data_IF_202543539694
#
_entry.id   IF_202543539694
#
_cell.length_a   1.000
_cell.length_b   1.000
_cell.length_c   1.000
_cell.angle_alpha   90.00
_cell.angle_beta   90.00
_cell.angle_gamma   90.00
#
_symmetry.space_group_name_H-M   'P 1'
#
loop_
_entity.id
_entity.type
_entity.pdbx_description
1 polymer ?
#
# COMPACT_ATOMS: atom_id res chain seq x y z
N UNK A 1 8.02 13.96 -29.20
CA UNK A 1 7.20 13.49 -30.24
C UNK A 1 6.23 12.69 -29.21
N UNK A 2 5.34 12.10 -29.44
CA UNK A 2 4.24 11.56 -28.88
C UNK A 2 4.24 10.20 -28.97
N UNK A 3 4.93 9.97 -27.26
CA UNK A 3 4.83 8.52 -27.36
C UNK A 3 4.05 7.23 -27.78
N UNK A 4 4.43 5.96 -28.12
CA UNK A 4 3.67 5.16 -28.17
C UNK A 4 2.79 4.55 -27.17
N UNK A 5 1.76 3.93 -27.44
CA UNK A 5 0.77 3.26 -26.72
C UNK A 5 2.14 1.99 -25.54
N UNK A 6 2.84 1.47 -26.56
CA UNK A 6 3.23 0.60 -25.94
C UNK A 6 4.60 1.21 -25.23
N UNK A 7 5.43 2.61 -25.24
CA UNK A 7 6.39 3.04 -24.41
C UNK A 7 5.53 3.52 -23.45
N UNK A 8 4.33 3.94 -23.56
CA UNK A 8 3.47 4.76 -21.98
C UNK A 8 2.87 3.71 -20.88
N UNK A 9 2.79 2.21 -21.79
CA UNK A 9 2.42 1.36 -20.53
C UNK A 9 4.02 0.29 -20.00
N UNK A 10 4.69 0.46 -20.91
CA UNK A 10 6.53 0.07 -20.41
C UNK A 10 6.37 0.87 -18.44
N UNK A 11 6.04 2.78 -19.27
CA UNK A 11 6.56 3.30 -18.13
C UNK A 11 5.28 3.03 -17.11
N UNK A 12 4.34 2.91 -17.48
CA UNK A 12 3.26 2.70 -16.26
C UNK A 12 3.32 1.21 -14.88
N UNK A 13 3.79 0.40 -16.74
CA UNK A 13 4.65 -0.97 -15.58
C UNK A 13 5.75 -0.68 -14.87
N UNK A 14 6.86 0.32 -15.37
CA UNK A 14 7.82 0.64 -14.74
C UNK A 14 7.88 0.92 -13.41
N UNK A 15 6.80 1.79 -13.10
CA UNK A 15 6.10 2.83 -12.01
C UNK A 15 5.66 1.86 -11.03
N UNK A 16 5.54 0.72 -10.89
CA UNK A 16 4.59 -0.26 -10.74
C UNK A 16 6.00 -1.58 -10.05
N UNK A 17 7.34 -0.94 -10.15
CA UNK A 17 8.59 -2.38 -10.56
C UNK A 17 8.37 -3.43 -11.18
N UNK A 18 7.85 -3.22 -12.35
CA UNK A 18 7.39 -4.25 -13.54
C UNK A 18 7.90 -4.21 -14.60
N UNK A 19 8.64 -5.23 -14.71
CA UNK A 19 9.07 -5.25 -16.18
C UNK A 19 8.69 -6.45 -17.58
N UNK A 20 9.19 -5.78 -18.60
CA UNK A 20 8.59 -6.95 -19.81
C UNK A 20 9.39 -7.62 -20.08
N UNK A 21 9.39 -8.70 -20.18
CA UNK A 21 10.53 -9.65 -20.99
C UNK A 21 10.87 -9.55 -22.34
N UNK A 22 11.95 -10.00 -23.12
CA UNK A 22 11.80 -9.87 -24.73
C UNK A 22 11.33 -10.18 -25.61
N UNK A 23 9.57 -11.61 -24.82
CA UNK A 23 8.51 -12.13 -25.65
C UNK A 23 7.64 -11.13 -25.03
N UNK A 24 7.63 -9.80 -24.77
CA UNK A 24 6.67 -8.81 -24.57
C UNK A 24 6.03 -9.36 -23.34
N UNK A 25 6.01 -10.19 -22.60
CA UNK A 25 5.56 -10.67 -21.60
C UNK A 25 5.62 -9.75 -20.19
N UNK A 26 4.99 -9.98 -19.56
CA UNK A 26 5.13 -8.86 -18.17
C UNK A 26 5.41 -9.71 -16.66
N UNK A 27 6.55 -9.29 -16.34
CA UNK A 27 7.14 -10.05 -14.69
C UNK A 27 7.14 -9.13 -13.45
N UNK A 28 6.95 -8.96 -12.62
CA UNK A 28 7.30 -8.54 -11.37
C UNK A 28 8.92 -9.52 -10.61
N UNK A 29 9.54 -8.47 -9.88
CA UNK A 29 10.57 -9.38 -8.95
C UNK A 29 10.21 -9.25 -7.59
N UNK A 30 10.01 -10.02 -7.46
CA UNK A 30 9.65 -10.48 -5.74
C UNK A 30 10.92 -10.99 -4.80
N UNK A 31 11.07 -10.78 -3.95
CA UNK A 31 12.26 -10.92 -3.14
C UNK A 31 13.78 -11.57 -4.26
N UNK A 32 13.91 -10.80 -5.38
CA UNK A 32 15.06 -10.67 -6.14
C UNK A 32 14.61 -12.06 -7.16
N UNK A 33 13.79 -13.09 -7.10
CA UNK A 33 13.25 -13.70 -7.72
C UNK A 33 12.34 -13.01 -9.05
N UNK A 34 11.91 -13.53 -10.48
CA UNK A 34 11.06 -12.62 -11.33
C UNK A 34 9.91 -13.54 -11.98
N UNK A 35 8.78 -12.79 -11.45
CA UNK A 35 7.65 -14.04 -11.21
C UNK A 35 6.88 -13.34 -12.63
N UNK A 36 6.06 -14.12 -12.83
CA UNK A 36 4.82 -13.88 -13.74
C UNK A 36 3.57 -13.08 -13.57
N UNK A 37 3.47 -11.78 -13.90
CA UNK A 37 2.68 -11.54 -13.49
C UNK A 37 1.48 -12.34 -14.11
N UNK A 38 0.30 -12.20 -13.74
CA UNK A 38 -1.39 -12.95 -13.47
C UNK A 38 -2.28 -12.24 -13.23
N UNK A 39 -3.42 -12.08 -14.29
CA UNK A 39 -4.65 -11.30 -13.41
C UNK A 39 -5.59 -12.41 -13.68
N UNK A 40 -6.59 -12.90 -12.97
CA UNK A 40 -7.73 -13.55 -12.98
C UNK A 40 -6.79 -15.46 -13.29
N UNK A 41 -5.18 -15.56 -13.19
CA UNK A 41 -5.00 -16.85 -13.19
C UNK A 41 -4.06 -16.65 -15.00
N UNK A 42 -4.59 -15.98 -15.65
CA UNK A 42 -3.77 -15.71 -16.94
C UNK A 42 -2.62 -14.75 -16.98
N UNK A 43 -2.06 -15.16 -18.41
CA UNK A 43 -0.44 -14.83 -18.00
C UNK A 43 -0.90 -12.95 -18.65
N UNK A 44 -0.43 -11.95 -18.28
CA UNK A 44 -0.15 -10.46 -18.21
C UNK A 44 1.07 -10.45 -19.36
N UNK A 45 0.68 -9.86 -20.37
CA UNK A 45 1.43 -8.93 -21.55
C UNK A 45 0.88 -7.93 -22.02
N UNK A 46 1.71 -7.29 -22.81
CA UNK A 46 1.92 -6.01 -23.66
C UNK A 46 0.68 -6.46 -24.83
N UNK A 47 0.02 -5.48 -25.31
CA UNK A 47 -0.92 -5.28 -26.49
C UNK A 47 0.07 -5.15 -28.22
N UNK A 48 0.79 -6.26 -28.22
CA UNK A 48 1.52 -6.50 -29.36
C UNK A 48 0.37 -6.96 -30.50
N UNK A 49 0.87 -6.50 -32.34
CA UNK A 49 0.04 -7.65 -32.43
C UNK A 49 0.01 -8.88 -32.66
N UNK A 50 0.90 -9.94 -31.96
CA UNK A 50 0.81 -10.72 -31.99
C UNK A 50 0.19 -11.05 -30.90
N UNK A 51 -0.16 -11.07 -30.00
CA UNK A 51 -0.97 -11.08 -28.66
C UNK A 51 -1.77 -10.75 -28.31
N UNK A 52 -2.37 -9.70 -29.43
CA UNK A 52 -3.56 -9.18 -30.25
C UNK A 52 -4.38 -10.12 -30.95
N UNK A 53 -3.92 -10.83 -32.07
CA UNK A 53 -3.98 -12.14 -33.02
C UNK A 53 -4.26 -13.49 -31.83
N UNK A 54 -3.90 -13.63 -31.30
CA UNK A 54 -3.29 -14.67 -29.98
C UNK A 54 -5.17 -14.91 -29.49
N UNK A 55 -5.02 -16.49 -29.03
CA UNK A 55 -6.70 -16.79 -28.39
C UNK A 55 -6.23 -15.98 -26.95
N UNK A 56 -7.30 -16.06 -26.18
CA UNK A 56 -7.44 -15.00 -24.60
C UNK A 56 -7.65 -16.22 -23.57
N UNK A 57 -7.29 -17.58 -23.83
CA UNK A 57 -7.67 -18.53 -22.46
C UNK A 57 -6.83 -18.02 -21.53
N UNK A 58 -5.66 -18.50 -21.84
CA UNK A 58 -4.44 -18.15 -21.31
C UNK A 58 -3.78 -16.88 -21.26
N UNK A 59 -4.06 -15.86 -21.66
CA UNK A 59 -3.07 -14.51 -21.47
C UNK A 59 -4.46 -13.53 -21.70
N UNK A 60 -3.82 -12.52 -21.18
CA UNK A 60 -4.55 -11.11 -21.04
C UNK A 60 -3.81 -9.71 -21.09
N UNK A 61 -4.11 -9.21 -22.00
CA UNK A 61 -3.30 -7.56 -22.06
C UNK A 61 -3.38 -6.84 -21.08
N UNK A 62 -2.23 -6.09 -20.95
CA UNK A 62 -2.35 -5.63 -20.71
C UNK A 62 -3.05 -3.79 -20.82
N UNK A 63 -4.14 -3.77 -21.05
CA UNK A 63 -4.54 -2.25 -21.91
C UNK A 63 -5.62 -1.86 -21.01
N UNK A 64 -4.98 -0.70 -19.67
CA UNK A 64 -6.13 -0.33 -18.74
C UNK A 64 -6.47 1.03 -19.25
N UNK A 65 -5.79 1.56 -20.80
CA UNK A 65 -6.41 2.64 -20.89
C UNK A 65 -8.08 2.46 -21.63
N UNK A 66 -8.88 1.04 -22.14
CA UNK A 66 -9.84 0.99 -22.42
C UNK A 66 -10.92 0.48 -21.42
N UNK A 67 -11.13 1.59 -20.42
CA UNK A 67 -12.27 1.50 -19.97
C UNK A 67 -13.85 1.69 -20.25
N UNK A 68 -14.29 0.87 -19.64
CA UNK A 68 -15.89 1.70 -20.30
C UNK A 68 -16.10 2.26 -19.14
N UNK A 69 -16.69 3.25 -19.29
CA UNK A 69 -16.89 4.32 -18.35
C UNK A 69 -18.45 4.35 -17.59
N UNK A 70 -18.73 3.53 -17.93
CA UNK A 70 -20.63 2.86 -17.96
C UNK A 70 -19.96 1.62 -17.00
N UNK A 71 -18.94 1.06 -16.71
CA UNK A 71 -18.53 -0.13 -15.72
C UNK A 71 -18.13 0.46 -14.62
N UNK A 72 -17.73 -0.67 -13.85
CA UNK A 72 -16.77 -0.80 -12.59
C UNK A 72 -15.25 -0.77 -13.25
N UNK A 73 -14.36 -1.06 -12.15
CA UNK A 73 -12.94 -1.42 -12.07
C UNK A 73 -12.62 -2.43 -13.04
N UNK A 74 -11.44 -2.49 -13.61
CA UNK A 74 -11.30 -3.42 -13.98
C UNK A 74 -10.79 -4.44 -13.79
N UNK A 75 -10.12 -5.74 -13.78
CA UNK A 75 -9.54 -7.01 -13.34
C UNK A 75 -7.84 -6.16 -13.62
N UNK A 76 -7.34 -5.70 -14.77
CA UNK A 76 -6.06 -5.66 -15.41
C UNK A 76 -5.78 -3.91 -14.26
N UNK A 77 -7.04 -3.11 -14.14
CA UNK A 77 -6.59 -2.03 -13.51
C UNK A 77 -6.84 -2.44 -12.13
N UNK A 78 -7.21 -3.22 -11.57
CA UNK A 78 -7.17 -3.38 -9.83
C UNK A 78 -5.95 -4.83 -9.69
N UNK A 79 -5.57 -5.36 -10.96
CA UNK A 79 -4.23 -5.51 -10.46
C UNK A 79 -3.24 -4.72 -10.19
N UNK A 80 -3.05 -3.90 -11.26
CA UNK A 80 -2.03 -2.85 -11.27
C UNK A 80 -2.24 -1.75 -10.45
N UNK A 81 -2.97 -1.46 -9.84
CA UNK A 81 -3.53 -0.65 -8.70
C UNK A 81 -2.76 -1.64 -7.82
N UNK A 82 -3.26 -2.75 -7.48
CA UNK A 82 -2.12 -3.61 -6.27
C UNK A 82 -0.89 -3.70 -6.17
N UNK A 83 -0.30 -3.79 -7.07
CA UNK A 83 1.19 -3.21 -7.86
C UNK A 83 1.92 -2.19 -7.51
N UNK A 84 1.03 -0.97 -7.82
CA UNK A 84 1.60 0.15 -7.32
C UNK A 84 1.53 0.19 -5.83
N UNK A 85 0.30 -0.20 -5.05
CA UNK A 85 0.75 0.49 -3.29
C UNK A 85 1.77 -0.85 -3.07
N UNK A 86 1.83 -2.26 -3.64
CA UNK A 86 2.69 -3.00 -3.02
C UNK A 86 4.44 -2.28 -3.23
N UNK A 87 4.84 -1.61 -4.35
CA UNK A 87 5.87 -0.79 -5.06
C UNK A 87 5.83 0.48 -3.87
N UNK A 88 4.78 1.24 -3.54
CA UNK A 88 4.92 2.52 -2.64
C UNK A 88 5.37 2.13 -0.97
N UNK A 89 4.62 0.88 -0.64
CA UNK A 89 4.89 0.62 0.41
C UNK A 89 6.35 -0.40 0.92
N UNK A 90 6.57 -0.59 -0.15
CA UNK A 90 8.35 -1.29 -0.57
C UNK A 90 9.15 -0.12 0.04
N UNK A 91 9.49 0.63 -1.04
CA UNK A 91 9.90 1.94 -1.02
C UNK A 91 10.11 2.57 0.45
N UNK A 92 8.73 2.96 0.29
CA UNK A 92 7.89 3.41 2.09
C UNK A 92 8.97 2.59 3.20
N UNK A 93 8.76 1.63 3.40
CA UNK A 93 8.95 0.49 4.71
C UNK A 93 10.67 0.49 3.99
N UNK A 94 11.73 0.80 3.11
CA UNK A 94 12.98 0.68 2.76
C UNK A 94 13.52 2.61 3.65
N UNK A 95 12.50 3.72 3.00
CA UNK A 95 13.15 4.92 3.77
C UNK A 95 12.73 4.73 5.34
N UNK A 96 11.90 4.42 6.18
CA UNK A 96 11.55 3.91 7.77
C UNK A 96 12.38 3.22 7.95
N UNK A 97 12.99 2.23 7.64
CA UNK A 97 14.08 1.20 8.19
C UNK A 97 15.70 2.31 7.96
N UNK A 98 15.72 2.61 7.18
CA UNK A 98 16.91 3.40 6.72
C UNK A 98 17.22 4.74 7.66
N UNK A 99 16.24 5.53 7.85
CA UNK A 99 16.10 7.12 8.71
C UNK A 99 16.12 6.53 9.67
N UNK A 100 15.55 5.42 10.44
CA UNK A 100 15.76 4.74 11.73
C UNK A 100 17.28 4.59 11.94
N UNK A 101 17.80 3.84 11.36
CA UNK A 101 19.24 3.58 11.48
C UNK A 101 19.86 5.03 11.65
N UNK A 102 19.96 5.77 10.62
CA UNK A 102 20.71 7.28 10.46
C UNK A 102 20.83 8.09 11.54
N UNK A 103 19.12 7.23 12.41
CA UNK A 103 18.67 8.70 13.69
C UNK A 103 19.33 7.50 14.98
N UNK A 104 19.57 6.96 14.71
CA UNK A 104 19.89 5.59 16.03
C UNK A 104 21.46 5.64 16.03
N UNK A 105 22.01 5.46 14.75
CA UNK A 105 23.81 4.92 14.60
C UNK A 105 24.40 6.45 14.35
N UNK A 106 24.43 7.25 15.75
CA UNK A 106 25.60 8.45 15.83
C UNK A 106 26.50 8.43 15.08
N UNK A 107 27.46 7.86 14.91
CA UNK A 107 28.80 7.89 13.68
C UNK A 107 28.22 8.03 12.32
N UNK A 108 26.96 7.98 11.77
CA UNK A 108 26.54 8.22 10.45
C UNK A 108 26.46 9.84 10.67
N UNK A 109 26.00 10.69 11.23
CA UNK A 109 25.20 11.93 11.90
C UNK A 109 25.98 13.02 11.28
N UNK A 110 27.96 12.50 11.78
CA UNK A 110 28.90 13.23 10.99
C UNK A 110 29.01 13.47 9.22
N UNK A 111 28.12 12.74 8.39
CA UNK A 111 27.66 12.51 7.28
C UNK A 111 26.68 12.91 6.62
N UNK A 112 26.06 13.60 7.29
CA UNK A 112 24.64 14.33 7.06
C UNK A 112 24.77 15.66 6.25
N UNK A 113 24.14 16.18 5.13
CA UNK A 113 23.87 17.73 5.37
C UNK A 113 23.44 18.09 6.02
N UNK A 114 23.19 19.60 6.62
CA UNK A 114 22.40 20.42 7.23
C UNK A 114 21.21 20.18 7.08
N UNK A 115 20.52 19.81 5.69
CA UNK A 115 19.48 19.65 5.13
C UNK A 115 18.76 18.09 5.54
N UNK A 116 19.84 17.41 5.44
CA UNK A 116 19.39 15.59 5.96
C UNK A 116 19.87 15.94 7.95
N UNK A 117 20.35 16.55 8.55
CA UNK A 117 20.16 16.53 9.90
C UNK A 117 19.17 16.93 10.53
N UNK A 118 18.76 17.83 9.56
CA UNK A 118 17.45 18.15 10.09
C UNK A 118 15.96 17.29 10.55
N UNK A 119 16.03 16.09 10.28
CA UNK A 119 14.84 15.09 10.24
C UNK A 119 15.63 14.30 12.10
N UNK A 120 16.61 14.41 12.52
CA UNK A 120 16.72 13.99 13.40
C UNK A 120 16.36 15.25 14.46
N UNK A 121 15.81 16.20 14.32
CA UNK A 121 15.20 17.05 15.26
C UNK A 121 14.09 16.02 15.42
N UNK A 122 13.46 15.50 14.85
CA UNK A 122 11.74 15.53 14.90
C UNK A 122 12.40 13.78 15.35
N UNK A 123 13.26 13.52 15.11
CA UNK A 123 13.15 11.62 15.70
C UNK A 123 14.41 11.56 17.02
N UNK A 124 14.47 12.62 17.50
CA UNK A 124 15.38 12.55 18.73
C UNK A 124 15.41 11.58 19.97
N UNK A 125 13.99 10.98 19.59
CA UNK A 125 13.96 9.73 20.91
C UNK A 125 13.91 8.29 20.48
N UNK A 126 14.88 8.22 19.28
CA UNK A 126 15.08 7.07 18.79
C UNK A 126 16.02 6.54 19.17
N UNK A 127 15.84 4.92 19.73
CA UNK A 127 16.72 3.91 20.45
C UNK A 127 16.61 2.80 19.20
N UNK A 128 17.34 1.57 19.79
CA UNK A 128 17.72 0.48 19.22
C UNK A 128 16.20 0.06 19.05
N UNK A 129 15.23 0.02 20.76
CA UNK A 129 14.24 -0.61 20.45
C UNK A 129 13.43 0.17 19.73
N UNK A 130 13.06 1.44 19.41
CA UNK A 130 12.33 1.82 18.68
C UNK A 130 12.77 1.53 16.86
N UNK A 131 13.89 1.09 16.72
CA UNK A 131 14.00 0.05 15.43
C UNK A 131 13.59 -0.96 15.21
N UNK A 132 13.68 -1.66 16.62
CA UNK A 132 13.13 -3.44 16.74
C UNK A 132 11.51 -3.09 16.63
N UNK A 133 11.26 -2.37 17.24
CA UNK A 133 9.49 -2.38 16.99
C UNK A 133 9.21 -1.68 15.56
N UNK A 134 9.57 -0.66 14.94
CA UNK A 134 9.30 -0.44 13.78
C UNK A 134 9.71 -1.51 12.71
N UNK A 135 10.65 -2.38 13.16
CA UNK A 135 10.10 -3.67 11.89
C UNK A 135 9.36 -4.44 12.45
N UNK A 136 9.00 -4.99 13.48
CA UNK A 136 7.92 -5.82 13.78
C UNK A 136 6.57 -5.01 13.56
N UNK A 137 6.14 -3.94 13.19
CA UNK A 137 5.33 -3.63 13.27
C UNK A 137 5.18 -3.49 11.29
N UNK A 138 6.34 -3.29 10.46
CA UNK A 138 6.31 -3.22 9.62
C UNK A 138 6.07 -5.04 8.71
N UNK A 139 6.52 -5.91 9.55
CA UNK A 139 6.72 -7.54 9.74
C UNK A 139 5.46 -8.06 9.81
N UNK A 140 4.79 -7.17 10.34
CA UNK A 140 3.04 -7.19 10.49
C UNK A 140 2.30 -6.94 9.47
N UNK A 141 2.47 -6.36 8.91
CA UNK A 141 2.00 -5.92 7.34
C UNK A 141 1.72 -6.86 6.57
N UNK A 142 0.74 -7.73 6.21
CA UNK A 142 0.16 -8.70 5.80
C UNK A 142 -0.21 -8.21 4.12
N UNK A 143 0.28 -9.15 2.59
CA UNK A 143 -0.05 -8.50 1.07
C UNK A 143 -1.10 -8.63 1.49
N UNK A 144 -1.93 -7.82 0.77
CA UNK A 144 -3.43 -7.31 0.24
C UNK A 144 -3.95 -6.95 1.89
N UNK A 145 -3.93 -6.72 2.48
CA UNK A 145 -4.50 -6.02 3.87
C UNK A 145 -4.15 -4.47 4.04
N UNK A 146 -5.47 -4.29 3.15
CA UNK A 146 -5.44 -2.89 3.13
C UNK A 146 -5.31 -2.29 4.72
N UNK A 147 -5.96 -2.38 5.76
CA UNK A 147 -5.99 -1.83 7.17
C UNK A 147 -4.78 -1.66 8.07
N UNK A 148 -3.43 -2.90 6.95
CA UNK A 148 -2.24 -2.27 7.71
C UNK A 148 -1.00 -2.56 6.99
N UNK A 149 -1.32 -1.57 6.15
CA UNK A 149 -0.39 -0.70 5.70
C UNK A 149 0.38 1.03 5.49
N UNK A 150 1.15 1.15 5.44
CA UNK A 150 2.45 2.82 5.29
C UNK A 150 0.88 3.09 4.41
N UNK A 151 0.57 3.00 3.08
CA UNK A 151 -0.01 3.81 1.89
C UNK A 151 -1.17 2.91 1.67
N UNK A 152 -2.05 4.03 1.10
CA UNK A 152 -3.05 2.56 0.67
C UNK A 152 -3.93 3.47 -0.88
N UNK A 153 -4.18 3.15 -2.01
CA UNK A 153 -5.19 3.66 -2.91
C UNK A 153 -6.50 3.18 -3.26
N UNK A 154 -7.17 4.25 -3.13
CA UNK A 154 -8.35 3.58 -3.58
C UNK A 154 -9.29 4.83 -5.23
N UNK A 155 -10.63 4.03 -5.60
CA UNK A 155 -11.15 4.84 -6.79
C UNK A 155 -12.29 4.75 -6.40
N UNK A 156 -12.70 5.91 -5.96
CA UNK A 156 -14.13 6.35 -6.23
C UNK A 156 -14.82 6.93 -7.57
N UNK A 157 -16.36 6.59 -7.48
CA UNK A 157 -16.89 7.16 -8.78
C UNK A 157 -17.46 8.25 -9.19
N UNK A 158 -17.26 9.08 -8.07
CA UNK A 158 -17.26 10.12 -7.74
C UNK A 158 -17.17 10.87 -6.60
N UNK A 159 -16.32 12.51 -6.36
CA UNK A 159 -16.11 12.91 -5.21
C UNK A 159 -16.06 14.30 -5.19
N UNK A 160 -15.32 15.03 -4.06
CA UNK A 160 -15.12 16.27 -3.84
C UNK A 160 -13.53 16.01 -3.34
N UNK A 161 -12.84 17.02 -4.17
CA UNK A 161 -11.18 17.38 -3.53
C UNK A 161 -10.91 18.97 -3.54
N UNK A 162 -10.71 18.90 -2.49
CA UNK A 162 -10.24 20.79 -2.67
C UNK A 162 -11.23 21.45 -2.60
N UNK A 163 -12.52 21.00 -2.15
CA UNK A 163 -14.09 21.89 -2.53
C UNK A 163 -14.55 21.45 -3.91
N UNK A 164 -13.72 21.51 -5.09
CA UNK A 164 -14.30 21.25 -6.38
C UNK A 164 -15.12 19.26 -6.34
N UNK A 165 -15.86 19.32 -7.04
CA UNK A 165 -16.53 17.98 -7.78
C UNK A 165 -16.08 17.27 -8.73
N UNK A 166 -15.71 16.56 -8.84
CA UNK A 166 -14.95 15.64 -10.37
C UNK A 166 -15.62 14.12 -10.40
N UNK A 167 -15.32 13.97 -11.80
CA UNK A 167 -15.79 12.75 -12.75
C UNK A 167 -15.30 11.40 -11.69
N UNK A 168 -14.28 11.52 -11.32
CA UNK A 168 -13.52 10.17 -10.86
C UNK A 168 -12.83 11.02 -9.88
N UNK A 169 -12.00 10.25 -8.29
CA UNK A 169 -11.30 10.63 -7.41
C UNK A 169 -10.86 9.28 -7.64
N UNK A 170 -9.11 9.48 -7.01
CA UNK A 170 -8.44 8.61 -6.67
C UNK A 170 -8.16 9.66 -4.90
N UNK A 171 -8.45 8.14 -4.52
CA UNK A 171 -8.03 8.98 -2.76
C UNK A 171 -6.98 8.12 -2.19
N UNK A 172 -6.02 8.84 -1.16
CA UNK A 172 -5.23 8.25 -0.50
C UNK A 172 -5.42 8.42 0.90
N UNK A 173 -4.85 7.08 1.32
CA UNK A 173 -5.16 6.98 3.04
C UNK A 173 -3.86 6.48 3.72
N UNK A 174 -3.34 6.54 4.82
CA UNK A 174 -2.26 6.08 5.30
C UNK A 174 -2.27 5.25 6.85
N UNK A 175 -2.48 4.14 6.60
CA UNK A 175 -3.45 3.67 8.03
C UNK A 175 -2.44 3.50 8.95
N UNK A 176 -1.01 3.31 8.73
CA UNK A 176 -0.25 3.22 9.73
C UNK A 176 -0.11 4.47 10.48
N UNK A 177 -0.09 5.41 9.62
CA UNK A 177 -0.09 6.89 10.31
C UNK A 177 -1.52 7.14 10.86
N UNK A 178 -2.80 7.14 10.52
CA UNK A 178 -4.17 6.96 11.45
C UNK A 178 -4.03 5.79 12.61
N UNK A 179 -3.29 4.76 12.52
CA UNK A 179 -2.93 4.10 13.63
C UNK A 179 -2.08 4.69 14.86
N UNK A 180 -0.81 5.02 14.42
CA UNK A 180 0.13 6.08 15.15
C UNK A 180 -0.65 6.94 15.49
N UNK A 181 -1.66 7.94 15.37
CA UNK A 181 -2.22 9.43 15.84
C UNK A 181 -3.37 8.60 16.54
N UNK A 182 -3.74 7.34 17.10
CA UNK A 182 -4.80 6.96 18.06
C UNK A 182 -4.22 6.76 19.60
N UNK A 183 -4.95 7.06 20.79
CA UNK A 183 -4.58 7.09 21.81
C UNK A 183 -3.84 5.68 22.38
N UNK A 184 -4.46 4.92 22.01
CA UNK A 184 -3.73 3.78 22.40
C UNK A 184 -2.04 3.55 22.22
N UNK A 185 -1.44 2.72 23.51
CA UNK A 185 0.01 2.15 23.26
C UNK A 185 -0.13 0.84 22.87
N UNK A 186 -0.48 0.67 21.95
CA UNK A 186 -0.21 -0.27 20.94
C UNK A 186 -0.29 0.12 19.28
N UNK A 187 0.22 -0.59 18.40
CA UNK A 187 0.24 -0.75 17.18
C UNK A 187 -0.72 -2.06 16.33
N UNK A 188 -1.87 -1.83 15.91
CA UNK A 188 -2.28 -3.20 15.99
C UNK A 188 -2.11 -4.15 16.59
N UNK A 189 -2.12 -3.89 18.08
CA UNK A 189 -1.65 -4.85 19.05
C UNK A 189 -0.44 -5.30 19.51
N UNK A 190 0.47 -4.37 18.83
CA UNK A 190 1.77 -4.27 19.24
C UNK A 190 2.66 -3.24 20.28
N UNK A 191 2.55 -3.66 21.35
CA UNK A 191 2.62 -2.62 22.38
C UNK A 191 3.96 -1.90 22.34
N UNK A 192 3.84 -0.86 22.30
CA UNK A 192 4.66 0.58 22.59
C UNK A 192 5.38 1.41 23.73
N UNK A 193 6.37 1.92 23.32
CA UNK A 193 6.40 3.06 24.63
C UNK A 193 5.95 4.32 23.50
N UNK A 194 5.09 5.32 24.16
CA UNK A 194 4.79 6.74 23.88
C UNK A 194 5.29 7.39 22.80
N UNK A 195 6.61 7.43 23.32
CA UNK A 195 7.85 7.96 22.32
C UNK A 195 7.84 7.40 20.91
N UNK A 196 8.38 6.59 20.98
CA UNK A 196 8.02 5.37 19.69
C UNK A 196 6.86 6.25 19.12
N UNK A 197 6.00 5.92 19.33
CA UNK A 197 4.08 6.59 18.32
C UNK A 197 4.76 7.56 17.89
N UNK A 198 5.21 8.21 18.52
CA UNK A 198 5.66 9.68 18.39
C UNK A 198 6.69 9.61 17.26
N UNK A 199 7.71 9.14 17.49
CA UNK A 199 9.27 9.11 16.64
C UNK A 199 8.28 8.68 15.55
N UNK A 200 7.83 7.51 15.25
CA UNK A 200 6.86 6.69 14.24
C UNK A 200 6.17 7.72 12.88
N UNK A 201 5.33 8.54 14.14
CA UNK A 201 4.22 9.68 13.50
C UNK A 201 5.32 10.52 12.82
N UNK A 202 5.99 11.31 13.30
CA UNK A 202 7.14 12.30 12.92
C UNK A 202 7.71 12.04 12.23
N UNK A 203 8.54 10.70 11.84
CA UNK A 203 8.65 10.36 10.94
C UNK A 203 7.97 10.11 10.11
N UNK A 204 6.69 9.49 9.74
CA UNK A 204 5.45 9.89 8.73
C UNK A 204 5.34 11.10 8.13
N UNK A 205 5.24 12.09 9.00
CA UNK A 205 4.90 13.37 8.75
C UNK A 205 6.25 14.02 7.55
N UNK A 206 7.83 13.84 8.26
CA UNK A 206 8.44 14.17 7.40
C UNK A 206 8.71 13.24 5.61
N UNK A 207 8.73 11.74 6.06
CA UNK A 207 8.35 11.30 4.56
C UNK A 207 7.31 11.52 3.66
N UNK A 208 5.90 11.94 4.14
CA UNK A 208 4.66 11.91 3.81
C UNK A 208 4.45 13.67 3.98
N UNK A 209 4.97 14.68 3.77
CA UNK A 209 4.70 16.18 3.72
C UNK A 209 2.76 16.35 3.88
N UNK A 210 2.42 16.53 4.73
CA UNK A 210 1.49 17.10 4.62
C UNK A 210 0.22 15.97 4.83
N UNK A 211 0.65 14.73 5.25
CA UNK A 211 0.23 13.43 5.93
C UNK A 211 -1.41 13.94 6.87
N UNK A 212 -1.36 14.84 7.18
CA UNK A 212 -2.47 14.99 8.51
C UNK A 212 -3.30 15.74 7.89
N UNK A 213 -2.89 16.34 6.71
CA UNK A 213 -4.10 17.62 6.32
C UNK A 213 -5.33 16.70 5.22
N UNK A 214 -6.47 16.53 6.01
CA UNK A 214 -7.55 15.96 4.91
C UNK A 214 -7.26 16.64 3.34
N UNK A 215 -7.17 15.17 2.43
CA UNK A 215 -7.48 15.30 1.23
C UNK A 215 -6.31 15.51 0.64
N UNK A 216 -4.90 15.96 0.98
CA UNK A 216 -3.51 16.24 1.02
C UNK A 216 -3.10 15.76 -0.78
N UNK A 217 -3.36 14.32 -0.28
CA UNK A 217 -2.57 13.35 -1.53
C UNK A 217 -4.22 12.68 -2.21
N UNK A 218 -5.23 13.38 -2.22
CA UNK A 218 -7.04 12.81 -2.80
C UNK A 218 -6.07 13.52 -3.90
N UNK A 219 -6.75 13.14 -5.69
CA UNK A 219 -6.82 13.78 -6.69
C UNK A 219 -8.16 13.75 -7.53
N UNK A 220 -8.65 14.38 -7.64
CA UNK A 220 -10.10 14.33 -8.70
C UNK A 220 -9.53 14.54 -10.13
N UNK A 221 -10.02 13.76 -11.28
CA UNK A 221 -10.14 14.08 -12.73
C UNK A 221 -11.53 14.18 -13.43
N UNK A 222 -11.48 14.97 -14.24
CA UNK A 222 -12.34 14.84 -15.01
C UNK A 222 -12.57 14.46 -16.58
N UNK A 223 -11.05 13.82 -16.93
CA UNK A 223 -10.95 13.36 -17.43
C UNK A 223 -12.47 12.62 -18.58
N UNK A 224 -11.98 12.44 -20.12
CA UNK A 224 -13.46 11.25 -20.99
C UNK A 224 -12.38 10.13 -21.53
N UNK A 225 -11.23 9.83 -20.98
CA UNK A 225 -10.28 9.02 -21.69
C UNK A 225 -9.59 8.30 -20.34
N UNK A 226 -10.10 6.76 -20.06
CA UNK A 226 -9.73 6.41 -19.18
C UNK A 226 -9.32 6.98 -17.28
N UNK A 227 -10.64 7.09 -17.31
CA UNK A 227 -10.74 8.48 -16.05
C UNK A 227 -10.92 7.75 -14.60
N UNK A 228 -10.80 6.23 -14.32
CA UNK A 228 -10.17 5.34 -13.55
C UNK A 228 -8.94 5.31 -12.81
N UNK A 229 -7.73 4.97 -14.19
CA UNK A 229 -6.56 4.91 -14.46
C UNK A 229 -6.07 6.27 -14.25
N UNK A 230 -6.52 7.13 -15.02
CA UNK A 230 -6.71 8.85 -15.03
C UNK A 230 -6.01 9.40 -13.03
N UNK A 231 -7.03 9.01 -12.34
CA UNK A 231 -7.36 9.38 -11.22
C UNK A 231 -6.23 8.62 -10.61
N UNK A 232 -6.16 7.24 -10.57
CA UNK A 232 -4.66 6.33 -9.93
C UNK A 232 -3.81 6.93 -9.84
N UNK A 233 -3.53 7.08 -11.41
CA UNK A 233 -1.99 8.11 -11.75
C UNK A 233 -2.05 9.15 -11.22
N UNK A 234 -2.63 9.93 -11.22
CA UNK A 234 -2.71 11.53 -10.52
C UNK A 234 -2.28 11.66 -9.01
N UNK A 235 -3.49 10.36 -8.41
CA UNK A 235 -2.89 9.87 -6.79
C UNK A 235 -1.95 9.58 -6.58
N UNK A 236 -1.31 8.56 -7.60
CA UNK A 236 0.02 8.00 -7.60
C UNK A 236 1.15 9.33 -7.49
N UNK A 237 1.13 9.73 -8.20
CA UNK A 237 2.29 11.00 -8.58
C UNK A 237 2.65 11.74 -7.04
N UNK A 238 1.43 12.29 -6.31
CA UNK A 238 1.79 12.75 -5.30
C UNK A 238 2.87 11.91 -4.06
N UNK A 239 2.25 10.56 -4.02
CA UNK A 239 3.64 9.64 -2.98
C UNK A 239 4.36 9.28 -3.83
N UNK A 240 4.62 9.11 -5.17
CA UNK A 240 6.35 9.19 -6.09
C UNK A 240 6.73 9.96 -5.65
N UNK A 241 6.38 11.58 -5.69
CA UNK A 241 7.16 12.97 -5.34
C UNK A 241 7.71 12.46 -4.14
N UNK A 242 7.07 12.34 -3.18
CA UNK A 242 7.48 12.30 -1.75
C UNK A 242 8.17 11.07 -1.36
N UNK A 243 8.13 10.37 -2.06
CA UNK A 243 9.50 9.08 -1.80
C UNK A 243 10.49 9.41 -2.76
N UNK A 244 10.34 10.22 -4.00
CA UNK A 244 11.66 10.62 -5.03
C UNK A 244 12.85 11.42 -3.49
N UNK A 245 11.65 12.61 -3.31
CA UNK A 245 12.25 13.44 -2.50
C UNK A 245 13.08 13.02 -1.27
N UNK A 246 12.58 11.84 -0.48
CA UNK A 246 13.53 11.35 0.45
C UNK A 246 14.41 10.22 -0.16
N UNK A 247 14.41 9.63 -1.17
CA UNK A 247 15.21 9.02 -2.05
C UNK A 247 16.50 9.74 -2.41
N UNK A 248 16.34 11.03 -3.38
CA UNK A 248 17.37 11.66 -3.26
C UNK A 248 17.82 12.71 -2.54
N UNK A 249 17.43 13.28 -1.26
CA UNK A 249 17.86 13.62 -0.20
C UNK A 249 18.94 13.03 0.79
N UNK A 250 18.23 11.81 0.85
CA UNK A 250 19.32 10.60 1.52
C UNK A 250 20.11 9.78 0.79
N UNK A 251 20.34 9.79 -0.59
CA UNK A 251 20.85 9.33 -1.71
C UNK A 251 22.17 8.57 -0.98
N UNK A 252 22.88 9.13 -0.81
CA UNK A 252 24.45 8.71 0.16
C UNK A 252 24.74 7.83 0.68
N UNK A 253 23.31 7.77 1.44
CA UNK A 253 23.13 6.85 2.97
C UNK A 253 22.12 5.76 2.54
N UNK A 254 21.43 5.77 1.37
CA UNK A 254 19.98 5.07 1.33
C UNK A 254 20.54 3.75 -0.04
N UNK A 255 21.83 4.37 -0.81
CA UNK A 255 22.55 3.65 -1.90
C UNK A 255 23.66 2.66 -0.71
N UNK A 256 23.70 1.24 -1.39
CA UNK A 256 24.84 0.80 -0.69
C UNK A 256 25.35 0.23 -2.61
N UNK A 257 26.66 -0.86 -2.39
CA UNK A 257 27.46 -1.47 -3.33
C UNK A 257 26.36 -2.35 -4.21
N UNK A 258 25.49 -3.06 -3.10
CA UNK A 258 25.37 -4.26 -3.49
C UNK A 258 23.21 -3.26 -4.02
N UNK A 259 23.00 -2.37 -3.58
CA UNK A 259 21.64 -1.57 -3.78
C UNK A 259 21.64 -0.48 -3.90
N UNK A 260 21.80 0.21 -5.05
CA UNK A 260 21.74 1.46 -5.33
C UNK A 260 20.42 2.68 -5.19
N UNK A 261 20.80 3.50 -4.93
CA UNK A 261 19.28 4.51 -4.58
C UNK A 261 18.47 4.37 -5.54
N UNK A 262 18.99 4.37 -6.70
CA UNK A 262 17.78 4.58 -7.81
C UNK A 262 16.87 3.13 -8.17
N UNK A 263 17.24 1.94 -7.28
CA UNK A 263 16.12 0.69 -6.50
C UNK A 263 15.11 1.47 -5.91
N UNK A 264 15.02 2.23 -5.31
CA UNK A 264 14.04 3.10 -5.03
C UNK A 264 13.20 3.82 -5.09
N UNK A 265 13.73 4.72 -5.95
CA UNK A 265 13.04 5.91 -6.93
C UNK A 265 12.07 4.92 -8.03
N UNK A 266 10.75 5.72 -7.78
CA UNK A 266 9.77 5.40 -8.37
C UNK A 266 9.63 6.08 -9.89
N UNK A 267 9.31 5.31 -11.08
CA UNK A 267 9.38 5.75 -12.56
C UNK A 267 7.65 6.74 -12.33
N UNK A 268 7.88 8.18 -13.17
CA UNK A 268 6.92 9.13 -13.57
C UNK A 268 7.39 9.37 -14.88
N UNK A 269 8.09 8.57 -15.64
CA UNK A 269 7.80 9.51 -17.23
C UNK A 269 6.34 9.44 -17.79
N UNK A 270 5.30 8.21 -17.56
CA UNK A 270 4.13 8.85 -17.96
C UNK A 270 3.53 10.02 -17.49
N UNK A 271 4.10 11.16 -16.62
CA UNK A 271 3.25 12.15 -16.29
C UNK A 271 2.70 13.27 -17.22
N UNK A 272 3.89 13.60 -18.02
CA UNK A 272 3.36 14.95 -19.31
C UNK A 272 2.45 14.22 -20.11
N UNK A 273 2.42 12.79 -20.23
CA UNK A 273 1.41 12.48 -21.18
C UNK A 273 0.23 12.06 -20.41
N UNK A 274 0.05 11.83 -19.47
CA UNK A 274 -0.86 11.58 -18.49
C UNK A 274 -1.56 13.33 -18.09
N UNK A 275 -0.84 14.09 -18.67
CA UNK A 275 -1.55 15.79 -18.74
C UNK A 275 -2.24 15.78 -19.91
N UNK A 276 -2.21 14.73 -21.09
CA UNK A 276 -2.52 15.02 -22.11
C UNK A 276 -3.10 13.78 -22.59
N UNK A 277 -4.30 12.81 -22.26
CA UNK A 277 -4.25 11.59 -23.01
C UNK A 277 -5.01 11.84 -24.36
N UNK A 278 -5.67 12.85 -24.49
CA UNK A 278 -6.13 13.57 -25.81
C UNK A 278 -5.26 13.17 -27.15
N UNK A 279 -4.15 13.06 -26.66
CA UNK A 279 -3.20 12.90 -27.53
C UNK A 279 -2.67 11.53 -28.71
N UNK A 280 -3.21 10.78 -27.45
CA UNK A 280 -3.11 8.99 -27.32
C UNK A 280 -4.11 8.29 -27.89
N UNK A 281 -5.60 8.80 -28.13
CA UNK A 281 -6.99 8.30 -28.39
C UNK A 281 -6.91 7.59 -29.68
N UNK A 282 -6.18 7.83 -30.70
CA UNK A 282 -6.60 6.93 -31.83
C UNK A 282 -5.11 6.17 -32.06
N UNK A 283 -4.13 6.09 -30.66
CA UNK A 283 -3.36 5.15 -30.70
C UNK A 283 -4.06 3.91 -29.29
N UNK A 284 -4.88 4.53 -28.59
CA UNK A 284 -5.90 3.27 -27.78
C UNK A 284 -6.83 2.93 -28.41
N UNK A 285 -7.43 3.62 -29.51
CA UNK A 285 -8.64 2.71 -30.30
C UNK A 285 -8.00 1.96 -31.02
N UNK A 286 -6.45 1.53 -31.38
CA UNK A 286 -6.43 0.16 -32.28
C UNK A 286 -6.49 -1.15 -31.25
N UNK A 287 -6.09 -0.91 -30.12
CA UNK A 287 -5.98 -2.15 -29.17
C UNK A 287 -7.78 -2.13 -29.23
N UNK A 288 -8.43 -3.50 -30.12
CA UNK A 288 -9.92 -4.01 -29.48
C UNK A 288 -9.98 -3.69 -28.00
N UNK A 289 -11.32 -3.44 -27.63
CA UNK A 289 -11.62 -3.77 -25.81
C UNK A 289 -11.90 -4.83 -25.99
N UNK A 290 -11.66 -5.61 -24.90
CA UNK A 290 -11.44 -7.07 -24.47
C UNK A 290 -11.44 -7.89 -22.96
N UNK A 291 -12.00 -8.74 -22.42
CA UNK A 291 -12.33 -8.85 -21.08
C UNK A 291 -10.98 -8.55 -20.32
N UNK A 292 -10.98 -8.63 -19.06
CA UNK A 292 -10.41 -8.44 -18.21
C UNK A 292 -9.93 -6.70 -18.14
N UNK A 293 -9.85 -5.99 -19.29
CA UNK A 293 -9.85 -4.05 -19.47
C UNK A 293 -11.14 -3.66 -19.46
N UNK A 294 -12.16 -4.00 -19.48
CA UNK A 294 -13.53 -3.21 -20.19
C UNK A 294 -13.91 -2.89 -18.83
N UNK A 295 -13.75 -3.50 -17.66
CA UNK A 295 -14.67 -3.44 -16.01
C UNK A 295 -15.58 -3.88 -15.83
N UNK A 296 -15.98 -4.84 -14.68
CA UNK A 296 -16.81 -5.30 -14.14
C UNK A 296 -18.30 -4.55 -14.34
N UNK A 297 -19.30 -4.97 -14.25
CA UNK A 297 -21.07 -4.42 -13.34
C UNK A 297 -20.62 -4.03 -11.98
N UNK A 298 -21.55 -2.61 -11.86
CA UNK A 298 -20.84 -1.73 -10.76
C UNK A 298 -21.91 -2.37 -9.53
N UNK A 299 -22.34 -3.81 -9.72
CA UNK A 299 -23.34 -4.22 -8.85
C UNK A 299 -22.65 -4.86 -7.53
N UNK A 300 -21.39 -5.04 -7.32
CA UNK A 300 -20.56 -5.48 -5.89
C UNK A 300 -20.26 -3.65 -4.94
N UNK A 301 -20.61 -3.93 -3.78
CA UNK A 301 -20.87 -2.66 -2.84
C UNK A 301 -19.33 -2.71 -2.65
N UNK A 302 -18.60 -1.57 -2.61
CA UNK A 302 -17.24 -1.29 -1.73
C UNK A 302 -17.26 -1.61 -0.89
N UNK A 303 -16.19 -1.93 -0.34
CA UNK A 303 -15.98 -2.47 1.13
C UNK A 303 -15.65 -0.73 1.91
N UNK A 304 -16.71 -0.35 3.08
CA UNK A 304 -16.41 0.57 3.70
C UNK A 304 -15.46 1.44 4.17
N UNK A 305 -14.51 1.72 3.37
CA UNK A 305 -13.76 2.94 3.64
C UNK A 305 -14.24 3.76 5.38
N UNK A 306 -13.29 3.71 6.21
CA UNK A 306 -14.10 4.43 7.55
C UNK A 306 -13.59 5.60 7.29
N UNK A 307 -15.22 6.54 7.29
CA UNK A 307 -15.33 7.98 6.63
C UNK A 307 -14.99 8.85 8.66
N UNK A 308 -13.84 8.82 8.95
CA UNK A 308 -13.73 9.52 10.49
C UNK A 308 -14.67 11.08 10.07
N UNK A 309 -15.45 10.90 10.37
CA UNK A 309 -16.44 12.02 10.41
C UNK A 309 -15.68 13.10 11.47
N UNK A 310 -15.77 14.36 10.86
CA UNK A 310 -15.27 15.82 11.70
C UNK A 310 -16.30 15.83 12.39
N UNK A 311 -15.84 16.58 13.34
CA UNK A 311 -17.12 16.83 14.84
C UNK A 311 -17.59 18.03 13.94
N UNK A 312 -19.27 18.06 13.71
CA UNK A 312 -20.09 19.44 13.70
C UNK A 312 -20.00 19.83 14.57
N UNK A 313 -20.05 21.66 15.04
CA UNK A 313 -20.34 22.12 16.28
C UNK A 313 -21.79 22.07 16.18
N UNK A 314 -22.13 22.01 17.47
CA UNK A 314 -23.44 21.79 17.83
C UNK A 314 -23.83 23.40 17.59
N UNK A 315 -25.12 23.80 16.92
CA UNK A 315 -25.27 25.30 16.74
C UNK A 315 -26.88 25.08 17.29
N UNK A 316 -27.48 25.62 18.27
CA UNK A 316 -28.90 25.32 19.18
C UNK A 316 -28.96 26.83 19.49
N UNK A 317 -29.00 27.67 18.68
CA UNK A 317 -30.51 29.26 18.91
C UNK A 317 -31.57 28.94 18.94
N UNK A 318 -32.60 28.77 19.60
CA UNK A 318 -34.02 28.86 19.32
C UNK A 318 -34.37 30.07 18.60
N UNK A 319 -35.44 30.06 17.25
CA UNK A 319 -36.24 30.68 17.23
C UNK A 319 -37.33 31.45 17.85
N UNK A 320 -37.90 32.65 18.03
CA UNK A 320 -38.79 33.04 18.58
C UNK A 320 -40.17 32.46 17.85
N UNK A 321 -41.44 32.23 18.80
CA UNK A 321 -42.82 32.14 18.55
C UNK A 321 -43.72 33.36 17.90
N UNK A 322 -44.09 33.33 16.86
CA UNK A 322 -45.53 34.64 16.47
C UNK A 322 -46.41 33.78 16.88
N UNK A 323 -47.50 35.06 17.32
CA UNK A 323 -48.97 34.50 18.04
C UNK A 323 -49.73 34.79 17.29
N UNK A 324 -50.66 34.28 16.87
CA UNK A 324 -52.54 34.33 17.51
C UNK A 324 -53.12 35.32 16.85
N UNK A 325 -54.53 34.83 16.47
CA UNK A 325 -55.49 35.42 16.54
C UNK A 325 -56.77 34.48 15.62
N UNK A 326 -58.10 34.67 15.92
CA UNK A 326 -58.36 33.79 16.51
C UNK A 326 -60.04 33.68 15.84
N UNK A 327 -60.96 32.25 17.29
CA UNK A 327 -62.39 32.15 17.00
C UNK A 327 -62.42 30.59 17.21
N UNK A 328 -63.81 30.08 17.58
CA UNK A 328 -64.46 30.61 18.33
C UNK A 328 -65.43 29.19 19.42
N UNK A 329 -65.60 29.39 20.61
CA UNK A 329 -66.39 28.46 21.67
C UNK A 329 -66.66 27.26 21.21
N UNK A 330 -66.67 25.78 22.35
CA UNK A 330 -67.51 26.12 23.73
C UNK A 330 -68.71 25.78 23.82
N UNK A 331 -68.97 24.76 25.24
CA UNK A 331 -68.36 23.98 26.16
C UNK A 331 -69.12 22.47 26.28
N UNK A 332 -69.69 21.73 27.13
CA UNK A 332 -68.43 21.30 28.57
C UNK A 332 -68.92 19.86 28.64
N UNK A 333 -68.63 19.18 30.45
CA UNK A 333 -69.07 18.46 30.59
C UNK A 333 -67.89 16.95 31.09
N UNK A 334 -66.85 16.93 31.46
CA UNK A 334 -67.27 16.27 33.25
C UNK A 334 -67.52 14.54 33.26
N UNK A 335 -66.40 13.84 33.30
CA UNK A 335 -66.19 13.22 35.04
C UNK A 335 -65.66 12.05 34.64
N UNK A 336 -64.78 11.42 35.84
CA UNK A 336 -64.37 12.10 37.14
C UNK A 336 -62.90 11.08 37.27
N UNK A 337 -62.62 11.19 38.64
CA UNK A 337 -61.96 9.45 38.85
C UNK A 337 -62.13 8.74 40.26
N UNK A 338 -62.16 7.83 40.36
CA UNK A 338 -62.00 6.59 41.65
C UNK A 338 -62.19 5.25 41.28
N UNK A 339 -61.21 4.37 41.22
CA UNK A 339 -61.28 2.95 41.96
C UNK A 339 -59.77 2.32 41.51
N UNK A 340 -59.16 2.37 42.95
CA UNK A 340 -59.31 1.58 44.06
C UNK A 340 -59.25 0.37 44.39
N UNK A 341 -57.76 -0.72 44.71
CA UNK A 341 -57.95 -1.55 45.47
C UNK A 341 -58.29 -3.53 44.96
N UNK A 342 -57.50 -3.92 44.37
CA UNK A 342 -57.26 -5.72 45.01
C UNK A 342 -56.32 -6.37 45.25
N UNK A 343 -55.95 -7.11 45.68
CA UNK A 343 -55.02 -8.17 46.49
C UNK A 343 -54.17 -8.73 45.20
N UNK A 344 -53.36 -9.89 44.98
CA UNK A 344 -51.92 -9.42 45.72
C UNK A 344 -51.58 -10.95 45.40
N UNK A 345 -50.39 -11.15 45.94
CA UNK A 345 -49.24 -12.46 45.35
C UNK A 345 -49.94 -13.79 45.79
N UNK A 346 -49.60 -14.57 44.83
CA UNK A 346 -49.66 -16.10 45.26
C UNK A 346 -48.61 -16.37 44.14
N UNK A 347 -47.28 -17.28 44.80
CA UNK A 347 -46.57 -18.34 43.60
C UNK A 347 -47.19 -19.96 43.24
N UNK A 348 -46.84 -20.48 42.28
CA UNK A 348 -47.21 -21.79 42.23
C UNK A 348 -45.89 -22.45 41.53
N UNK A 349 -45.42 -22.82 42.15
CA UNK A 349 -44.31 -24.55 41.74
C UNK A 349 -45.72 -25.51 41.80
N UNK A 350 -45.52 -26.38 40.89
CA UNK A 350 -43.69 -26.95 40.44
C UNK A 350 -44.47 -28.11 39.34
N UNK A 351 -43.56 -28.35 38.42
CA UNK A 351 -43.50 -29.68 37.87
C UNK A 351 -41.94 -29.82 37.06
N UNK A 352 -40.67 -30.28 37.08
CA UNK A 352 -39.63 -30.63 36.26
C UNK A 352 -39.16 -31.80 36.08
N UNK A 353 -38.72 -31.94 34.69
CA UNK A 353 -38.71 -33.57 34.40
C UNK A 353 -36.98 -32.97 34.02
N UNK A 354 -36.59 -34.31 34.56
CA UNK A 354 -34.69 -34.26 34.48
C UNK A 354 -34.34 -33.63 32.90
N UNK A 355 -32.81 -33.54 33.00
CA UNK A 355 -31.79 -33.30 32.21
C UNK A 355 -30.79 -34.70 31.80
N UNK A 356 -31.00 -35.11 30.24
CA UNK A 356 -29.72 -35.40 30.39
C UNK A 356 -28.18 -34.54 30.76
N UNK A 357 -27.70 -35.39 31.25
CA UNK A 357 -26.05 -33.99 31.05
C UNK A 357 -25.58 -34.84 29.79
N UNK A 358 -24.45 -33.07 29.09
CA UNK A 358 -23.41 -33.89 28.18
C UNK A 358 -22.82 -34.70 28.45
N UNK A 359 -22.79 -36.26 28.10
CA UNK A 359 -21.67 -37.18 28.58
C UNK A 359 -20.08 -36.66 28.01
N UNK A 360 -18.97 -36.84 28.51
CA UNK A 360 -17.86 -36.18 28.19
C UNK A 360 -17.76 -37.41 26.92
N UNK A 361 -16.86 -36.88 25.80
CA UNK A 361 -16.90 -37.30 24.37
C UNK A 361 -15.40 -38.54 24.99
N UNK A 362 -16.49 -39.72 24.00
CA UNK A 362 -15.42 -41.21 23.96
C UNK A 362 -14.97 -41.03 23.07
N UNK A 363 -13.18 -41.12 22.99
CA UNK A 363 -12.32 -40.88 21.82
C UNK A 363 -12.38 -42.35 20.44
N UNK A 364 -13.02 -41.90 19.50
CA UNK A 364 -13.27 -42.83 18.56
C UNK A 364 -12.15 -42.50 17.33
N UNK A 365 -11.11 -43.08 17.78
CA UNK A 365 -9.71 -42.80 16.79
C UNK A 365 -9.96 -43.59 15.78
N UNK A 366 -9.87 -43.72 14.55
CA UNK A 366 -9.91 -45.17 13.99
C UNK A 366 -8.32 -45.04 13.05
N UNK A 367 -8.42 -46.69 13.42
CA UNK A 367 -6.97 -47.07 12.35
C UNK A 367 -7.31 -48.04 11.46
N UNK A 368 -6.58 -47.38 9.97
CA UNK A 368 -6.63 -48.36 8.80
C UNK A 368 -5.13 -49.00 8.60
N UNK A 369 -5.69 -49.83 7.78
CA UNK A 369 -3.93 -50.67 7.19
C UNK A 369 -2.76 -49.88 6.84
N UNK A 370 -2.98 -48.50 6.81
CA UNK A 370 -2.17 -47.61 5.87
C UNK A 370 -1.65 -46.83 7.28
N UNK A 371 -2.39 -46.54 8.34
CA UNK A 371 -2.68 -45.73 9.79
C UNK A 371 -3.63 -45.40 10.14
N UNK A 372 -3.51 -44.24 10.71
CA UNK A 372 -4.25 -43.17 11.81
C UNK A 372 -5.20 -42.35 10.87
N UNK A 373 -6.68 -42.22 10.45
CA UNK A 373 -7.48 -41.51 9.85
C UNK A 373 -7.11 -40.05 10.63
N UNK A 374 -6.57 -39.27 9.99
CA UNK A 374 -6.28 -38.03 10.23
C UNK A 374 -7.88 -37.08 10.86
N UNK A 375 -8.58 -37.31 9.65
CA UNK A 375 -9.81 -36.95 10.07
C UNK A 375 -10.54 -37.15 11.31
N UNK A 376 -10.20 -38.54 12.57
CA UNK A 376 -10.24 -38.74 13.46
C UNK A 376 -9.50 -38.14 14.64
N UNK A 377 -8.81 -37.81 14.27
CA UNK A 377 -7.89 -36.85 15.52
C UNK A 377 -9.00 -35.39 15.55
N UNK A 378 -8.76 -34.40 14.49
CA UNK A 378 -8.95 -33.27 14.70
C UNK A 378 -10.74 -32.97 15.14
N UNK A 379 -11.38 -33.94 15.14
CA UNK A 379 -12.64 -34.37 15.87
C UNK A 379 -12.41 -34.49 17.10
N UNK A 380 -11.40 -35.22 17.93
CA UNK A 380 -11.40 -35.78 19.37
C UNK A 380 -10.91 -34.78 20.39
N UNK A 381 -10.60 -33.81 19.98
CA UNK A 381 -10.01 -32.52 20.88
C UNK A 381 -10.25 -31.22 20.68
N UNK A 382 -10.98 -30.89 21.64
CA UNK A 382 -11.65 -29.14 21.46
C UNK A 382 -10.55 -28.30 21.89
N UNK A 383 -9.38 -29.12 22.94
CA UNK A 383 -8.74 -28.25 23.47
C UNK A 383 -6.81 -28.04 23.11
N UNK A 384 -6.91 -28.58 21.99
CA UNK A 384 -5.50 -28.57 21.33
C UNK A 384 -5.65 -27.06 20.77
N UNK A 385 -6.10 -26.15 20.89
CA UNK A 385 -5.91 -24.56 21.23
C UNK A 385 -4.71 -24.25 21.65
N UNK A 386 -4.31 -24.79 22.91
CA UNK A 386 -3.83 -24.44 24.05
C UNK A 386 -2.68 -25.01 24.58
N UNK A 387 -1.37 -25.54 23.89
CA UNK A 387 -0.14 -24.79 24.49
C UNK A 387 0.20 -25.83 25.38
N UNK A 388 1.48 -26.89 25.60
CA UNK A 388 2.72 -27.37 26.19
C UNK A 388 2.41 -27.35 27.57
N UNK A 389 3.46 -28.18 27.93
CA UNK A 389 4.58 -27.42 28.30
C UNK A 389 6.17 -28.49 28.15
N UNK A 390 6.69 -28.24 27.53
CA UNK A 390 8.85 -28.00 27.78
C UNK A 390 9.44 -28.98 27.53
N UNK A 391 9.98 -29.75 26.49
CA UNK A 391 11.62 -29.73 26.57
C UNK A 391 11.59 -31.12 25.97
N UNK A 392 13.05 -31.52 24.91
CA UNK A 392 14.19 -30.39 25.07
C UNK A 392 14.53 -29.63 23.98
N UNK A 393 15.79 -28.60 24.02
CA UNK A 393 15.58 -27.90 22.83
C UNK A 393 16.52 -28.70 21.47
N UNK A 394 15.51 -28.22 20.28
CA UNK A 394 16.13 -27.91 19.08
C UNK A 394 15.76 -26.77 18.60
N UNK A 395 16.52 -25.67 17.70
CA UNK A 395 16.42 -24.37 17.38
C UNK A 395 14.81 -24.44 16.32
N UNK A 396 14.01 -23.89 16.78
CA UNK A 396 13.43 -23.65 15.76
C UNK A 396 13.59 -23.32 14.53
N UNK A 397 12.79 -23.96 13.38
CA UNK A 397 12.80 -23.62 11.73
C UNK A 397 11.96 -21.72 11.89
N UNK A 398 13.21 -20.78 11.38
CA UNK A 398 12.47 -19.51 11.32
C UNK A 398 11.18 -19.49 10.98
N UNK A 399 10.42 -18.76 11.96
CA UNK A 399 8.90 -18.27 11.35
C UNK A 399 9.01 -17.64 9.97
N UNK A 400 7.61 -18.11 9.49
CA UNK A 400 7.23 -17.47 8.20
C UNK A 400 7.05 -15.96 8.10
N UNK A 401 8.13 -14.92 8.22
CA UNK A 401 8.18 -13.92 8.13
C UNK A 401 7.07 -13.27 6.50
N UNK A 402 6.83 -12.23 7.04
CA UNK A 402 6.00 -11.74 5.92
C UNK A 402 6.81 -11.40 4.73
N UNK A 403 6.34 -11.12 3.97
CA UNK A 403 8.09 -11.04 2.51
C UNK A 403 8.38 -9.29 2.47
N UNK A 404 7.59 -9.14 3.09
CA UNK A 404 8.14 -7.48 4.10
C UNK A 404 9.29 -7.54 4.52
N UNK A 405 8.67 -7.99 5.45
CA UNK A 405 9.73 -8.90 6.66
C UNK A 405 11.01 -9.41 6.27
N UNK A 406 10.93 -9.97 5.09
CA UNK A 406 12.01 -10.77 4.73
C UNK A 406 13.18 -10.05 3.88
N UNK A 407 12.34 -8.75 2.93
CA UNK A 407 12.98 -8.00 2.38
C UNK A 407 13.25 -6.86 3.34
N UNK A 408 13.06 -6.12 4.42
CA UNK A 408 13.96 -5.41 5.84
C UNK A 408 14.55 -6.23 6.67
N UNK A 409 14.79 -7.43 6.44
CA UNK A 409 15.94 -8.74 7.32
C UNK A 409 17.33 -8.83 6.37
N UNK A 410 16.68 -8.91 5.03
CA UNK A 410 17.75 -8.99 3.88
C UNK A 410 18.40 -7.65 3.89
N UNK A 411 17.88 -6.67 4.29
CA UNK A 411 18.61 -4.98 3.96
C UNK A 411 19.46 -4.94 5.86
N UNK A 412 19.14 -6.00 6.86
CA UNK A 412 19.38 -5.32 7.93
C UNK A 412 20.95 -6.64 8.05
N UNK A 413 20.55 -8.06 7.72
CA UNK A 413 22.02 -8.95 7.74
C UNK A 413 22.72 -8.85 6.68
N UNK A 414 23.00 -7.78 5.78
CA UNK A 414 24.00 -7.57 5.07
C UNK A 414 25.44 -6.77 5.34
N UNK A 415 25.35 -6.40 6.51
CA UNK A 415 25.75 -5.47 7.29
C UNK A 415 26.78 -6.17 8.36
N UNK A 416 26.99 -7.45 8.51
CA UNK A 416 28.06 -8.00 9.01
C UNK A 416 28.85 -9.27 9.03
N UNK A 417 30.35 -9.43 9.76
CA UNK A 417 30.51 -10.60 9.23
C UNK A 417 31.46 -10.67 8.15
N UNK A 418 32.85 -10.39 7.57
CA UNK A 418 33.59 -11.51 7.45
C UNK A 418 35.04 -10.37 7.58
N UNK A 419 35.93 -10.29 8.64
CA UNK A 419 37.16 -10.08 8.65
C UNK A 419 37.95 -10.89 7.20
N UNK A 420 38.93 -9.85 6.61
CA UNK A 420 39.15 -10.42 5.11
C UNK A 420 40.82 -10.82 5.35
N UNK A 421 40.72 -12.06 4.05
CA UNK A 421 42.10 -12.25 3.53
C UNK A 421 41.96 -12.77 2.61
N UNK A 422 42.78 -12.33 1.08
CA UNK A 422 42.66 -12.61 0.09
C UNK A 422 43.74 -12.92 -0.63
N UNK A 423 44.12 -14.49 -0.71
CA UNK A 423 44.86 -15.23 -1.81
C UNK A 423 45.01 -14.79 -3.12
N UNK A 424 46.33 -13.91 -3.69
CA UNK A 424 46.02 -14.19 -4.74
C UNK A 424 46.77 -15.31 -5.50
N UNK A 425 46.07 -15.53 -6.88
CA UNK A 425 46.02 -16.30 -8.10
C UNK A 425 45.09 -17.09 -8.75
N UNK A 426 44.94 -16.71 -9.85
CA UNK A 426 45.37 -17.35 -10.79
C UNK A 426 45.65 -16.72 -12.20
N UNK A 427 46.51 -16.90 -13.51
CA UNK A 427 46.77 -16.53 -14.47
C UNK A 427 45.48 -16.72 -15.75
N UNK A 428 45.51 -15.20 -16.86
CA UNK A 428 44.48 -16.46 -17.75
C UNK A 428 44.70 -14.96 -19.02
N UNK A 429 45.71 -15.39 -19.63
CA UNK A 429 45.75 -14.82 -21.30
C UNK A 429 44.91 -13.92 -22.13
N UNK A 430 44.85 -12.81 -22.28
CA UNK A 430 44.30 -11.93 -23.36
C UNK A 430 45.16 -12.25 -24.94
N UNK A 431 44.17 -12.39 -25.99
CA UNK A 431 44.64 -12.53 -27.15
C UNK A 431 44.04 -10.87 -27.68
N UNK A 432 45.43 -10.20 -28.47
CA UNK A 432 45.63 -9.72 -30.00
C UNK A 432 44.39 -8.96 -30.29
N UNK A 433 44.82 -7.54 -30.50
CA UNK A 433 44.12 -6.64 -31.42
C UNK A 433 44.43 -6.64 -32.79
N UNK A 434 43.07 -5.84 -32.99
CA UNK A 434 44.16 -5.56 -34.80
C UNK A 434 43.57 -4.20 -35.12
N UNK A 435 43.95 -3.60 -36.52
CA UNK A 435 44.32 -1.98 -36.02
C UNK A 435 43.55 -1.38 -37.19
N UNK A 436 44.07 0.17 -37.12
CA UNK A 436 43.93 1.13 -37.95
C UNK A 436 43.20 1.84 -37.68
N UNK A 437 43.61 3.55 -37.49
CA UNK A 437 43.48 4.91 -38.38
C UNK A 437 44.81 5.86 -38.47
N UNK A 438 45.08 6.58 -38.63
CA UNK A 438 46.47 7.39 -38.70
C UNK A 438 46.17 8.89 -38.32
N UNK A 439 46.99 9.25 -37.52
CA UNK A 439 47.38 10.65 -37.64
C UNK A 439 47.07 12.18 -37.27
N UNK A 440 47.71 12.77 -36.72
CA UNK A 440 46.70 14.14 -35.65
C UNK A 440 47.50 15.07 -36.74
N UNK A 441 48.38 16.49 -36.09
CA UNK A 441 48.04 16.73 -35.19
C UNK A 441 47.11 18.09 -34.81
N UNK A 442 46.72 18.91 -33.29
CA UNK A 442 46.14 20.15 -33.29
C UNK A 442 47.68 21.55 -33.42
N UNK A 443 48.03 22.22 -32.21
CA UNK A 443 46.47 22.64 -31.45
C UNK A 443 46.68 24.23 -31.36
N UNK A 444 45.43 24.99 -31.35
CA UNK A 444 44.80 26.37 -30.81
C UNK A 444 43.71 25.93 -30.06
N UNK A 445 43.22 27.10 -29.31
CA UNK A 445 44.19 27.81 -28.25
C UNK A 445 43.31 28.99 -27.75
N UNK A 446 42.35 29.20 -26.43
CA UNK A 446 42.06 30.59 -26.17
C UNK A 446 40.58 30.06 -25.42
N UNK A 447 40.55 31.21 -24.32
CA UNK A 447 39.17 31.40 -23.33
C UNK A 447 39.50 33.28 -22.98
N UNK A 448 38.79 33.23 -22.09
CA UNK A 448 37.39 33.49 -21.82
C UNK A 448 36.61 34.31 -22.10
N UNK A 449 35.10 34.16 -22.68
CA UNK A 449 34.35 36.06 -22.87
C UNK A 449 33.22 35.77 -21.98
N UNK A 450 33.73 36.72 -20.69
CA UNK A 450 32.14 36.72 -20.17
C UNK A 450 31.17 38.17 -20.89
N UNK A 451 30.14 37.79 -20.97
CA UNK A 451 29.01 39.03 -20.80
C UNK A 451 27.90 39.04 -19.73
N UNK A 452 27.45 40.02 -19.09
CA UNK A 452 26.66 40.16 -17.61
C UNK A 452 25.19 40.63 -18.89
N UNK A 453 23.75 40.21 -18.55
CA UNK A 453 23.22 41.36 -18.41
C UNK A 453 21.83 41.39 -19.18
N UNK A 454 20.74 41.58 -18.01
CA UNK A 454 19.36 41.80 -18.61
C UNK A 454 18.61 40.99 -19.57
N UNK A 455 17.45 41.15 -19.07
CA UNK A 455 16.41 41.13 -18.62
C UNK A 455 15.77 39.78 -17.32
#
# INVERSE_FOLDING_TARGET
MTPTLLEVYRQLLKTANLTVTADNMISGTILAETEPVLVEGKRLVLPTPEFQAMDKSEIVLFHPLSEMITRGKSPVLEKFRSLLIYRFNEVASGHIVKLLRIAVEKENHKHLTPDQSEFLSLVKHADQSTRDLASKVLDAMEVGQTARQIVTLFLKKTGLVAGKSHKRVGVVSFPLYEELKKPEHDIWGIKCRVKDKETLAALLEFIFPRIGEAQAYDRGTDSDIAPNLHALMQASLGIIQALNDITEKFESQISTPEVPASVHLIDADWQETFMNLGMMQAQIWRVPPQAGNEGVPWDEPEPAASTTQAPQPADHAPRPVAASAPGVHVPPARVSLDEVMARGASAAQSQAQPQPQPQPPQSDLRYTDRGLDFSSVIRSNPALASVEPFAPVQPPPPPQTSEWAQRATLALNRQSVYPGNYPSNYPGTYPAAWPGNPTGPGPYGGAPGTRRGLI
#
